data_IF_385976253706
#
_entry.id   IF_385976253706
#
_cell.length_a   1.000
_cell.length_b   1.000
_cell.length_c   1.000
_cell.angle_alpha   90.00
_cell.angle_beta   90.00
_cell.angle_gamma   90.00
#
_symmetry.space_group_name_H-M   'P 1'
#
loop_
_entity.id
_entity.type
_entity.pdbx_description
1 polymer ?
#
# COMPACT_ATOMS: atom_id res chain seq x y z
N UNK A 1 -9.94 32.65 57.21
CA UNK A 1 -10.25 31.46 56.95
C UNK A 1 -10.35 32.16 55.36
N UNK A 2 -9.65 30.82 54.97
CA UNK A 2 -9.28 30.31 53.16
C UNK A 2 -9.76 31.17 52.27
N UNK A 3 -8.23 31.49 51.52
CA UNK A 3 -8.57 31.14 50.00
C UNK A 3 -8.30 29.70 49.83
N UNK A 4 -8.68 29.34 48.19
CA UNK A 4 -8.15 28.80 47.21
C UNK A 4 -8.42 29.14 45.77
N UNK A 5 -7.04 29.52 45.41
CA UNK A 5 -6.26 29.25 44.24
C UNK A 5 -6.72 28.42 43.04
N UNK A 6 -6.66 29.05 42.23
CA UNK A 6 -6.41 28.80 40.89
C UNK A 6 -7.39 28.66 39.68
N UNK A 7 -7.89 29.58 39.28
CA UNK A 7 -8.60 29.27 37.61
C UNK A 7 -7.73 28.56 36.95
N UNK A 8 -7.97 26.99 37.34
CA UNK A 8 -7.44 26.42 36.57
C UNK A 8 -7.86 26.15 35.28
N UNK A 9 -6.82 26.68 33.65
CA UNK A 9 -7.15 26.09 32.84
C UNK A 9 -8.35 25.80 31.95
N UNK A 10 -8.77 27.14 30.85
CA UNK A 10 -9.12 26.04 29.42
C UNK A 10 -8.51 25.14 29.08
N UNK A 11 -9.51 23.84 28.19
CA UNK A 11 -9.51 23.31 27.36
C UNK A 11 -10.19 21.93 27.74
N UNK A 12 -11.54 22.14 26.72
CA UNK A 12 -12.41 21.14 26.66
C UNK A 12 -12.29 20.67 25.47
N UNK A 13 -11.15 19.55 24.89
CA UNK A 13 -10.55 19.29 23.61
C UNK A 13 -12.59 19.07 22.46
N UNK A 14 -12.03 19.60 21.61
CA UNK A 14 -12.92 19.39 20.30
C UNK A 14 -12.72 18.05 19.80
N UNK A 15 -12.54 16.87 20.20
CA UNK A 15 -12.90 15.68 19.88
C UNK A 15 -13.88 15.45 18.71
N UNK A 16 -13.90 16.07 17.35
CA UNK A 16 -14.47 15.22 16.07
C UNK A 16 -13.21 15.39 15.07
N UNK A 17 -12.41 14.17 15.08
CA UNK A 17 -11.89 13.85 14.23
C UNK A 17 -12.71 13.14 13.50
N UNK A 18 -13.76 13.40 12.14
CA UNK A 18 -13.78 13.21 11.07
C UNK A 18 -13.06 12.09 10.53
N UNK A 19 -13.33 10.56 11.04
CA UNK A 19 -12.65 9.78 10.18
C UNK A 19 -13.36 9.65 8.86
N UNK A 20 -12.97 10.34 7.69
CA UNK A 20 -13.47 10.10 6.38
C UNK A 20 -12.87 8.74 5.67
N UNK A 21 -13.33 7.39 6.70
CA UNK A 21 -12.84 6.13 6.10
C UNK A 21 -13.92 6.09 4.69
N UNK A 22 -14.28 6.74 3.47
CA UNK A 22 -14.07 6.41 2.37
C UNK A 22 -13.24 5.58 1.61
N UNK A 23 -13.56 4.02 2.09
CA UNK A 23 -13.33 3.02 1.55
C UNK A 23 -14.01 2.78 0.35
N UNK A 24 -13.26 3.71 -1.24
CA UNK A 24 -13.80 3.88 -2.81
C UNK A 24 -12.71 2.71 -3.14
N UNK A 25 -13.18 1.34 -3.51
CA UNK A 25 -12.69 0.56 -4.11
C UNK A 25 -12.01 1.05 -5.29
N UNK A 26 -12.58 1.82 -5.95
CA UNK A 26 -11.91 2.63 -6.90
C UNK A 26 -10.24 3.47 -7.25
N UNK A 27 -10.48 3.63 -5.69
CA UNK A 27 -8.87 3.97 -5.52
C UNK A 27 -7.74 3.49 -5.20
N UNK A 28 -7.89 2.50 -4.70
CA UNK A 28 -6.65 1.21 -4.72
C UNK A 28 -6.51 0.63 -6.29
N UNK A 29 -7.79 0.59 -7.18
CA UNK A 29 -7.38 0.01 -8.34
C UNK A 29 -6.26 0.88 -9.42
N UNK A 30 -6.92 2.17 -9.25
CA UNK A 30 -6.04 3.31 -10.10
C UNK A 30 -4.35 3.33 -9.75
N UNK A 31 -4.48 2.93 -8.26
CA UNK A 31 -2.93 3.44 -7.42
C UNK A 31 -2.35 2.14 -8.40
N UNK A 32 -2.53 0.91 -8.51
CA UNK A 32 -1.87 -0.62 -9.12
C UNK A 32 -1.62 -0.02 -10.36
N UNK A 33 -2.24 0.53 -11.47
CA UNK A 33 -2.50 0.55 -12.73
C UNK A 33 -1.16 1.98 -12.99
N UNK A 34 -1.03 2.42 -12.11
CA UNK A 34 0.07 3.55 -12.58
C UNK A 34 1.20 2.72 -12.81
N UNK A 35 1.95 2.04 -11.99
CA UNK A 35 3.02 1.06 -11.62
C UNK A 35 2.63 0.06 -12.98
N UNK A 36 1.77 -0.05 -13.06
CA UNK A 36 1.68 -1.05 -14.24
C UNK A 36 2.21 -0.87 -15.43
N UNK A 37 1.54 0.24 -15.73
CA UNK A 37 1.93 1.09 -16.96
C UNK A 37 3.39 1.33 -16.78
N UNK A 38 3.94 1.83 -15.75
CA UNK A 38 5.73 2.22 -15.73
C UNK A 38 6.12 0.63 -15.99
N UNK A 39 5.72 -0.07 -15.67
CA UNK A 39 6.08 -1.40 -16.08
C UNK A 39 6.37 -1.99 -17.19
N UNK A 40 5.00 -2.02 -18.22
CA UNK A 40 5.00 -2.42 -19.22
C UNK A 40 5.84 -1.12 -20.42
N UNK A 41 6.24 -0.03 -19.86
CA UNK A 41 7.27 0.43 -20.53
C UNK A 41 8.98 0.00 -20.46
N UNK A 42 8.93 -0.72 -19.69
CA UNK A 42 10.31 -1.28 -19.30
C UNK A 42 10.96 0.18 -18.58
N UNK A 43 10.10 0.58 -17.69
CA UNK A 43 10.61 1.90 -16.19
C UNK A 43 10.31 0.77 -15.22
N UNK A 44 11.00 -0.53 -14.88
CA UNK A 44 11.02 -1.34 -14.00
C UNK A 44 11.44 -0.83 -12.17
N UNK A 45 12.11 0.23 -12.04
CA UNK A 45 12.65 0.67 -11.20
C UNK A 45 11.50 1.93 -10.65
N UNK A 46 10.94 2.35 -12.07
CA UNK A 46 9.52 3.63 -11.89
C UNK A 46 8.99 2.60 -11.02
N UNK A 47 8.10 1.63 -11.59
CA UNK A 47 6.91 0.70 -11.29
C UNK A 47 7.37 0.40 -9.84
N UNK A 48 8.48 -0.12 -9.47
CA UNK A 48 8.76 -0.53 -8.17
C UNK A 48 8.84 0.29 -6.90
N UNK A 49 9.12 1.79 -7.31
CA UNK A 49 9.37 3.19 -6.28
C UNK A 49 7.48 3.28 -6.42
N UNK A 50 6.77 3.41 -7.48
CA UNK A 50 5.49 3.72 -7.08
C UNK A 50 4.26 2.65 -6.65
N UNK A 51 4.86 0.89 -6.57
CA UNK A 51 4.04 0.43 -6.43
C UNK A 51 4.35 -0.01 -4.86
N UNK A 52 5.64 0.50 -3.92
CA UNK A 52 6.21 0.29 -3.04
C UNK A 52 5.66 1.88 -2.27
N UNK A 53 5.10 2.89 -2.30
CA UNK A 53 4.89 4.15 -2.04
C UNK A 53 3.18 3.51 -1.86
N UNK A 54 2.49 2.74 -3.17
CA UNK A 54 0.70 2.11 -2.18
C UNK A 54 0.67 1.07 -1.66
N UNK A 55 1.90 0.71 -1.46
CA UNK A 55 1.92 -0.87 -0.55
C UNK A 55 2.27 -0.23 0.83
N UNK A 56 2.84 0.72 1.13
CA UNK A 56 3.13 1.61 2.36
C UNK A 56 1.63 2.27 2.13
N UNK A 57 1.01 2.67 1.79
CA UNK A 57 -0.22 2.93 1.98
C UNK A 57 -1.37 2.17 2.14
N UNK A 58 -1.19 0.97 2.24
CA UNK A 58 -2.13 0.05 2.02
C UNK A 58 -2.78 -0.93 1.37
N UNK A 59 -1.98 -0.63 -0.48
CA UNK A 59 -2.95 -1.22 -1.24
C UNK A 59 -2.00 -2.75 -1.24
N UNK A 60 -3.29 -3.64 -1.39
CA UNK A 60 -2.66 -4.66 -1.68
C UNK A 60 -2.49 -5.12 -2.83
N UNK A 61 -2.94 -5.28 -3.96
CA UNK A 61 -2.90 -4.63 -5.03
C UNK A 61 -0.61 -4.78 -5.46
N UNK A 62 -0.36 -3.32 -4.90
CA UNK A 62 0.73 -2.75 -4.88
C UNK A 62 1.62 -3.96 -3.67
N UNK A 63 1.30 -4.05 -2.89
CA UNK A 63 2.13 -5.44 -2.31
C UNK A 63 1.96 -6.94 -2.77
N UNK A 64 0.84 -7.30 -3.52
CA UNK A 64 1.24 -8.23 -4.28
C UNK A 64 2.17 -8.19 -5.21
N UNK A 65 1.83 -6.99 -6.32
CA UNK A 65 3.04 -6.92 -7.38
C UNK A 65 4.01 -6.74 -6.96
N UNK A 66 4.51 -6.00 -5.46
CA UNK A 66 6.29 -5.90 -5.11
C UNK A 66 6.37 -7.63 -5.01
N UNK A 67 5.36 -8.46 -4.42
CA UNK A 67 5.56 -10.11 -4.09
C UNK A 67 5.87 -10.94 -5.59
N UNK A 68 5.50 -10.67 -6.52
CA UNK A 68 5.47 -11.06 -7.70
C UNK A 68 7.04 -10.31 -8.33
N UNK A 69 7.53 -9.07 -8.40
CA UNK A 69 8.44 -8.96 -8.99
C UNK A 69 9.85 -9.09 -8.17
N UNK A 70 9.04 -9.42 -6.77
CA UNK A 70 10.90 -9.71 -6.08
C UNK A 70 10.94 -11.87 -6.28
N UNK A 71 9.75 -11.93 -6.30
CA UNK A 71 9.92 -13.55 -6.84
C UNK A 71 10.40 -13.82 -8.16
N UNK A 72 10.47 -13.25 -9.13
CA UNK A 72 10.18 -13.53 -10.42
C UNK A 72 8.71 -14.41 -11.18
N UNK A 73 7.80 -14.28 -10.27
CA UNK A 73 6.28 -14.50 -10.72
C UNK A 73 5.54 -13.53 -11.70
N UNK A 74 5.36 -14.41 -12.68
CA UNK A 74 4.36 -13.65 -13.73
C UNK A 74 3.25 -12.40 -12.72
N UNK A 75 3.27 -10.87 -12.99
CA UNK A 75 2.31 -10.04 -13.12
C UNK A 75 1.29 -10.17 -12.93
N UNK A 76 0.24 -10.27 -12.58
CA UNK A 76 -1.21 -10.33 -13.37
C UNK A 76 -1.55 -8.69 -13.91
N UNK A 77 -1.57 -8.72 -14.57
CA UNK A 77 -2.46 -7.60 -15.19
C UNK A 77 -3.75 -7.50 -14.91
N UNK A 78 -4.90 -6.53 -15.15
CA UNK A 78 -5.96 -5.81 -14.76
C UNK A 78 -7.37 -6.97 -15.55
N UNK A 79 -6.70 -7.57 -16.82
CA UNK A 79 -7.32 -8.44 -17.89
C UNK A 79 -7.11 -9.69 -17.73
N UNK A 80 -6.26 -10.17 -16.81
CA UNK A 80 -5.59 -11.57 -17.07
C UNK A 80 -4.50 -12.19 -18.08
N UNK A 81 -3.90 -11.22 -18.24
CA UNK A 81 -3.00 -10.94 -19.33
C UNK A 81 -1.57 -11.26 -18.19
N UNK A 82 -0.67 -12.60 -18.45
CA UNK A 82 0.49 -12.39 -18.05
C UNK A 82 1.75 -11.42 -18.64
N UNK A 83 2.32 -10.68 -17.65
CA UNK A 83 3.60 -10.07 -17.92
C UNK A 83 5.10 -10.53 -17.59
N UNK A 84 6.02 -10.95 -18.20
CA UNK A 84 7.05 -11.77 -18.10
C UNK A 84 8.02 -10.76 -17.22
N UNK A 85 8.59 -11.33 -16.26
CA UNK A 85 9.38 -10.03 -15.16
C UNK A 85 10.73 -10.20 -16.01
N UNK A 86 11.10 -9.05 -16.83
CA UNK A 86 12.17 -8.62 -17.67
C UNK A 86 13.21 -8.08 -16.47
N UNK A 87 12.80 -8.04 -15.00
CA UNK A 87 13.57 -7.03 -14.45
C UNK A 87 14.63 -6.87 -14.78
N UNK A 88 15.81 -8.09 -14.76
CA UNK A 88 17.16 -7.92 -14.47
C UNK A 88 17.42 -8.50 -13.55
N UNK A 89 16.65 -8.00 -12.53
CA UNK A 89 16.84 -8.61 -10.69
C UNK A 89 17.19 -9.97 -10.34
N UNK A 90 17.97 -9.97 -9.58
CA UNK A 90 18.25 -11.48 -8.91
C UNK A 90 16.74 -11.51 -7.86
N UNK A 91 16.43 -12.73 -8.27
CA UNK A 91 15.13 -13.09 -7.07
C UNK A 91 15.59 -12.80 -5.84
N UNK A 92 14.68 -12.58 -5.29
CA UNK A 92 14.58 -12.13 -4.16
C UNK A 92 13.40 -12.49 -3.09
N UNK A 93 13.57 -14.14 -2.38
CA UNK A 93 12.63 -15.00 -1.77
C UNK A 93 11.96 -14.50 -0.36
N UNK A 94 12.83 -13.17 0.05
CA UNK A 94 12.56 -12.73 1.64
C UNK A 94 12.05 -12.00 0.88
N UNK A 95 12.05 -10.88 0.57
CA UNK A 95 11.64 -9.50 0.15
C UNK A 95 10.18 -9.98 -0.08
N UNK A 96 10.03 -10.87 -1.60
CA UNK A 96 8.70 -12.13 -1.76
C UNK A 96 8.28 -12.28 -0.55
N UNK A 97 8.69 -13.02 0.06
CA UNK A 97 7.49 -13.36 1.21
C UNK A 97 7.17 -12.25 2.35
N UNK A 98 7.78 -11.29 2.36
CA UNK A 98 7.04 -10.29 3.14
C UNK A 98 5.95 -9.44 2.50
N UNK A 99 6.28 -9.31 1.41
CA UNK A 99 5.03 -8.72 0.62
C UNK A 99 4.05 -9.18 0.08
N UNK A 100 3.71 -10.86 0.08
CA UNK A 100 2.66 -11.73 0.06
C UNK A 100 2.27 -11.49 1.37
N UNK A 101 2.87 -12.04 2.46
CA UNK A 101 2.55 -12.04 3.77
C UNK A 101 1.98 -10.60 4.39
N UNK A 102 2.07 -9.18 4.06
CA UNK A 102 1.85 -8.07 4.06
C UNK A 102 0.31 -8.03 3.44
N UNK A 103 0.60 -8.26 2.06
CA UNK A 103 -0.84 -8.65 1.03
C UNK A 103 -2.15 -9.28 2.07
N UNK A 104 -1.49 -10.83 1.83
CA UNK A 104 -2.67 -11.83 2.97
C UNK A 104 -2.82 -11.47 4.04
N UNK A 105 -2.15 -10.79 4.97
CA UNK A 105 -2.30 -10.11 6.37
C UNK A 105 -3.88 -8.80 6.13
N UNK A 106 -3.56 -8.08 5.33
CA UNK A 106 -4.68 -6.81 4.48
C UNK A 106 -5.81 -7.48 4.63
N UNK A 107 -5.74 -8.04 3.26
CA UNK A 107 -6.59 -8.83 2.85
C UNK A 107 -7.49 -9.74 3.90
N UNK A 108 -7.02 -10.58 5.09
CA UNK A 108 -7.39 -10.50 6.17
C UNK A 108 -8.62 -9.51 7.21
N UNK A 109 -7.82 -8.79 7.04
CA UNK A 109 -7.89 -7.68 7.95
C UNK A 109 -9.32 -7.11 8.00
N UNK A 110 -9.85 -7.00 6.83
CA UNK A 110 -10.57 -5.88 5.79
C UNK A 110 -11.95 -6.68 5.43
N UNK A 111 -11.75 -8.07 6.02
CA UNK A 111 -12.97 -9.39 5.53
C UNK A 111 -14.48 -9.49 6.85
#
# INVERSE_FOLDING_TARGET
>A
MMSPSGLRRALKSAAAAAILAVATPSFAHANYEIGLTAYEQGQHDVAIDIWTRFAVAGDVRSMKALGDVYSGAVLDDARGGEIPLETGRKIDNINALRWYTLAAYHRFSEG
#
